data_IF_993907640644
#
_entry.id   IF_993907640644
#
_cell.length_a   1.000
_cell.length_b   1.000
_cell.length_c   1.000
_cell.angle_alpha   90.00
_cell.angle_beta   90.00
_cell.angle_gamma   90.00
#
_symmetry.space_group_name_H-M   'P 1'
#
loop_
_entity.id
_entity.type
_entity.pdbx_description
1 polymer ?
#
# COMPACT_ATOMS: atom_id res chain seq x y z
N UNK A 1 8.64 25.80 -5.01
CA UNK A 1 8.01 24.67 -3.72
C UNK A 1 6.65 24.99 -3.89
N UNK A 2 5.63 24.82 -3.70
CA UNK A 2 4.24 25.27 -3.49
C UNK A 2 3.94 24.97 -2.09
N UNK A 3 4.31 25.61 -0.94
CA UNK A 3 4.11 25.66 0.46
C UNK A 3 2.68 25.94 1.11
N UNK A 4 2.05 26.65 0.29
CA UNK A 4 0.83 27.08 0.43
C UNK A 4 0.06 25.49 0.61
N UNK A 5 0.09 24.75 -0.26
CA UNK A 5 -0.35 23.53 -0.62
C UNK A 5 -0.56 22.26 0.45
N UNK A 6 1.05 22.39 0.87
CA UNK A 6 1.58 21.72 1.87
C UNK A 6 0.86 21.52 3.36
N UNK A 7 0.29 23.00 3.55
CA UNK A 7 0.30 23.95 4.63
C UNK A 7 -1.39 23.20 4.86
N UNK A 8 -2.14 23.34 3.90
CA UNK A 8 -3.57 22.53 3.82
C UNK A 8 -3.96 21.01 4.08
N UNK A 9 -2.92 20.78 3.87
CA UNK A 9 -3.22 18.98 4.32
C UNK A 9 -2.71 18.40 5.58
N UNK A 10 -3.28 17.37 5.97
CA UNK A 10 -3.11 16.61 7.35
C UNK A 10 -1.75 16.02 7.09
N UNK A 11 -0.77 15.87 8.34
CA UNK A 11 0.31 15.37 8.48
C UNK A 11 0.71 14.30 9.32
N UNK A 12 0.28 13.30 8.52
CA UNK A 12 0.06 11.72 9.49
C UNK A 12 1.99 10.66 9.29
N UNK A 13 2.30 10.33 10.25
CA UNK A 13 3.01 9.49 10.78
C UNK A 13 3.21 8.14 10.50
N UNK A 14 3.97 6.84 10.27
CA UNK A 14 3.90 5.68 10.01
C UNK A 14 3.13 5.22 11.09
N UNK A 15 3.46 5.86 12.50
CA UNK A 15 2.52 5.27 13.12
C UNK A 15 1.41 5.12 13.90
N UNK A 16 0.98 6.73 13.10
CA UNK A 16 -0.61 7.60 13.48
C UNK A 16 -1.45 6.55 11.84
N UNK A 17 -0.84 6.26 11.15
CA UNK A 17 -1.75 5.52 10.00
C UNK A 17 -1.72 4.14 10.28
N UNK A 18 -0.79 3.55 11.26
CA UNK A 18 -1.09 2.14 11.76
C UNK A 18 -2.08 2.17 13.13
N UNK A 19 -1.92 2.87 13.29
CA UNK A 19 -3.40 3.27 15.01
C UNK A 19 -4.58 3.59 14.14
N UNK A 20 -4.75 4.33 13.35
CA UNK A 20 -6.22 4.64 12.84
C UNK A 20 -6.47 3.52 11.85
N UNK A 21 -5.67 2.70 11.02
CA UNK A 21 -5.96 1.67 10.37
C UNK A 21 -6.22 0.72 11.66
N UNK A 22 -5.95 0.57 12.29
CA UNK A 22 -6.37 -0.63 13.78
C UNK A 22 -7.81 -0.02 14.14
N UNK A 23 -7.70 1.14 14.69
CA UNK A 23 -9.18 1.39 15.02
C UNK A 23 -10.24 1.39 14.30
N UNK A 24 -10.33 1.57 12.87
CA UNK A 24 -11.20 1.07 11.84
C UNK A 24 -11.44 -0.17 12.17
N UNK A 25 -10.75 -1.55 11.98
CA UNK A 25 -10.46 -2.52 12.49
C UNK A 25 -11.38 -3.05 13.37
N UNK A 26 -11.09 -2.46 14.41
CA UNK A 26 -11.88 -2.83 16.20
C UNK A 26 -13.43 -2.56 16.28
N UNK A 27 -13.51 -1.37 15.57
CA UNK A 27 -14.75 -0.76 15.28
C UNK A 27 -15.80 -1.93 14.25
N UNK A 28 -15.54 -2.47 13.40
CA UNK A 28 -16.23 -3.70 12.11
C UNK A 28 -16.69 -5.00 13.52
N UNK A 29 -15.59 -5.22 14.76
CA UNK A 29 -15.42 -5.55 15.43
C UNK A 29 -15.56 -7.58 14.97
N UNK A 30 -14.86 -7.86 13.90
CA UNK A 30 -14.68 -9.07 13.07
C UNK A 30 -13.09 -9.70 13.43
N UNK A 31 -13.47 -11.00 14.46
CA UNK A 31 -11.84 -10.96 15.01
C UNK A 31 -11.51 -11.84 13.96
N UNK A 32 -10.16 -11.37 13.21
CA UNK A 32 -9.33 -11.20 12.10
C UNK A 32 -7.82 -11.79 12.64
N UNK A 33 -7.15 -12.93 12.76
CA UNK A 33 -5.74 -13.09 13.61
C UNK A 33 -4.76 -13.13 12.78
N UNK A 34 -4.79 -12.83 11.38
CA UNK A 34 -4.02 -12.15 10.42
C UNK A 34 -3.75 -10.77 10.66
N UNK A 35 -5.10 -9.94 10.80
CA UNK A 35 -4.95 -8.66 10.94
C UNK A 35 -4.27 -8.34 12.42
N UNK A 36 -4.51 -8.51 13.30
CA UNK A 36 -3.95 -8.63 14.52
C UNK A 36 -2.46 -8.88 14.83
N UNK A 37 -1.90 -9.81 14.05
CA UNK A 37 -1.08 -10.60 13.78
C UNK A 37 -0.03 -9.53 13.28
N UNK A 38 -0.51 -8.87 12.21
CA UNK A 38 0.24 -7.95 10.96
C UNK A 38 0.19 -6.69 11.33
N UNK A 39 -0.57 -6.61 12.52
CA UNK A 39 -0.73 -4.78 13.48
C UNK A 39 0.49 -5.08 14.37
N UNK A 40 0.56 -5.86 15.09
CA UNK A 40 1.54 -6.28 15.82
C UNK A 40 3.09 -6.06 15.26
N UNK A 41 3.17 -6.80 14.09
CA UNK A 41 4.17 -6.92 13.50
C UNK A 41 4.83 -5.25 12.70
N UNK A 42 3.73 -4.21 12.85
CA UNK A 42 3.78 -2.98 12.22
C UNK A 42 4.34 -2.14 13.31
N UNK A 43 3.56 -2.34 14.66
CA UNK A 43 4.13 -1.42 15.83
C UNK A 43 5.49 -1.85 16.12
N UNK A 44 6.01 -3.24 15.98
CA UNK A 44 7.49 -3.56 16.34
C UNK A 44 8.19 -2.91 15.14
N UNK A 45 7.91 -2.44 14.10
CA UNK A 45 8.77 -2.23 12.80
C UNK A 45 8.52 -0.78 12.13
N UNK A 46 7.99 -0.02 12.56
CA UNK A 46 7.93 1.19 12.26
C UNK A 46 9.09 1.99 12.03
N UNK A 47 9.15 2.57 10.52
CA UNK A 47 10.20 3.77 10.14
C UNK A 47 11.06 4.57 11.26
N UNK A 48 12.27 4.26 11.84
CA UNK A 48 13.08 5.37 12.42
C UNK A 48 12.96 6.68 11.97
N UNK A 49 13.97 6.75 10.57
CA UNK A 49 13.67 8.07 9.69
C UNK A 49 12.54 8.36 8.88
N UNK A 50 10.93 8.49 9.05
CA UNK A 50 10.50 8.56 7.77
C UNK A 50 10.49 10.26 7.40
N UNK A 51 11.06 10.32 5.99
CA UNK A 51 10.97 11.72 5.17
C UNK A 51 9.08 11.79 5.05
N UNK A 52 8.93 13.40 5.23
CA UNK A 52 7.94 14.19 5.28
C UNK A 52 7.85 15.19 3.71
N UNK A 53 6.68 14.13 2.95
CA UNK A 53 6.61 14.80 1.91
C UNK A 53 5.18 14.75 1.42
N UNK A 54 4.87 15.07 0.04
CA UNK A 54 3.45 15.04 0.06
C UNK A 54 3.58 13.32 -0.74
N UNK A 55 2.22 12.78 0.11
CA UNK A 55 2.07 11.35 -0.41
C UNK A 55 0.57 11.21 -0.49
N UNK A 56 0.58 10.50 -2.11
CA UNK A 56 -0.83 10.13 -2.60
C UNK A 56 -1.85 9.48 -2.01
N UNK A 57 -1.49 8.30 -1.53
CA UNK A 57 -1.93 7.86 -0.67
C UNK A 57 -2.73 6.51 -1.26
N UNK A 58 -3.27 6.44 -2.75
CA UNK A 58 -3.48 5.53 -3.20
C UNK A 58 -2.75 5.44 -4.41
N UNK A 59 -1.84 5.71 -4.40
CA UNK A 59 -0.41 5.55 -6.06
C UNK A 59 -0.84 4.50 -6.70
N UNK A 60 -1.63 3.75 -7.74
CA UNK A 60 -1.62 2.63 -8.56
C UNK A 60 -1.84 2.54 -9.92
N UNK A 61 -2.24 1.59 -10.48
CA UNK A 61 -1.99 1.84 -11.88
C UNK A 61 -3.27 1.89 -12.09
N UNK A 62 -4.64 1.63 -11.39
CA UNK A 62 -5.57 2.46 -11.42
C UNK A 62 -6.01 3.63 -11.73
N UNK A 63 -4.96 4.86 -11.09
CA UNK A 63 -4.87 5.50 -10.99
C UNK A 63 -4.10 6.72 -11.89
N UNK A 64 -3.10 5.86 -12.56
CA UNK A 64 -2.41 6.27 -13.44
C UNK A 64 -2.76 6.81 -14.96
N UNK A 65 -2.79 7.81 -16.07
CA UNK A 65 -3.31 7.92 -17.21
C UNK A 65 -1.95 7.88 -17.71
N UNK A 66 -1.58 6.67 -18.28
CA UNK A 66 -0.50 6.54 -19.40
C UNK A 66 -0.91 6.36 -20.99
N UNK A 67 0.09 7.31 -21.67
CA UNK A 67 0.21 6.94 -23.04
C UNK A 67 1.46 6.56 -23.61
N UNK A 68 1.37 5.99 -24.18
CA UNK A 68 1.92 4.82 -25.09
C UNK A 68 3.45 5.89 -25.58
N UNK A 69 4.21 5.43 -25.37
CA UNK A 69 6.04 6.28 -25.85
C UNK A 69 5.57 7.71 -25.01
N UNK A 70 4.76 8.03 -24.23
CA UNK A 70 4.93 9.66 -23.25
C UNK A 70 4.76 9.24 -21.89
N UNK A 71 4.82 7.81 -21.46
CA UNK A 71 5.00 7.33 -19.90
C UNK A 71 3.48 8.06 -19.15
N UNK A 72 3.57 8.76 -17.84
CA UNK A 72 2.29 8.96 -17.18
C UNK A 72 2.37 10.14 -17.68
N UNK A 73 0.83 10.49 -17.97
CA UNK A 73 0.74 12.11 -17.95
C UNK A 73 -0.26 12.69 -16.82
N UNK A 74 -1.12 11.92 -15.81
CA UNK A 74 -1.28 12.64 -15.18
C UNK A 74 -1.95 11.45 -14.11
N UNK A 75 -1.76 12.07 -13.06
CA UNK A 75 -2.22 11.12 -11.43
C UNK A 75 -3.29 11.47 -10.85
N UNK A 76 -4.24 10.66 -10.70
CA UNK A 76 -6.22 10.68 -10.23
C UNK A 76 -6.39 10.38 -8.63
N UNK A 77 -7.42 10.58 -8.70
CA UNK A 77 -7.89 10.23 -7.27
C UNK A 77 -7.10 10.80 -6.30
N UNK A 78 -6.83 12.15 -5.67
CA UNK A 78 -5.81 13.04 -4.50
C UNK A 78 -6.76 13.12 -3.21
N UNK A 79 -7.99 12.54 -3.33
CA UNK A 79 -8.64 12.01 -1.55
C UNK A 79 -7.63 11.96 -0.44
N UNK A 80 -7.37 10.81 -0.82
CA UNK A 80 -6.15 10.16 0.66
C UNK A 80 -5.13 11.31 0.51
N UNK A 81 -4.42 12.01 0.02
CA UNK A 81 -3.31 12.81 -0.11
C UNK A 81 -3.25 13.55 1.24
N UNK A 82 -1.99 13.23 1.89
CA UNK A 82 -1.41 14.22 3.12
C UNK A 82 -0.06 14.19 3.29
N UNK A 83 0.78 14.81 4.06
CA UNK A 83 2.06 14.79 4.31
C UNK A 83 2.56 13.66 5.20
N UNK A 84 3.65 13.05 4.14
CA UNK A 84 3.84 12.04 5.07
C UNK A 84 4.91 11.05 4.56
N UNK A 85 5.45 9.75 4.67
CA UNK A 85 6.27 8.98 4.43
C UNK A 85 6.54 8.56 2.58
N UNK A 86 6.96 9.13 1.55
CA UNK A 86 6.63 9.03 -0.08
C UNK A 86 6.89 7.48 -0.24
N UNK A 87 7.47 6.72 0.84
CA UNK A 87 7.62 5.28 0.42
C UNK A 87 6.05 4.09 1.06
N UNK A 88 5.36 5.24 1.35
CA UNK A 88 3.73 4.16 1.13
C UNK A 88 3.28 4.35 0.22
N UNK A 89 3.51 5.07 -0.92
CA UNK A 89 3.47 5.20 -2.31
C UNK A 89 4.01 4.59 -3.23
N UNK A 90 5.12 3.74 -2.91
CA UNK A 90 5.59 2.90 -3.64
C UNK A 90 5.53 1.37 -2.88
N UNK A 91 5.68 1.60 -1.39
CA UNK A 91 4.67 0.17 -1.06
C UNK A 91 3.50 -0.13 -1.72
N UNK A 92 2.84 0.76 -2.04
CA UNK A 92 0.75 0.38 -2.39
C UNK A 92 0.90 -0.12 -3.65
N UNK A 93 1.79 0.64 -4.35
CA UNK A 93 2.16 0.38 -5.91
C UNK A 93 2.84 -1.48 -6.14
N UNK A 94 3.29 -1.35 -5.15
CA UNK A 94 4.15 -3.24 -4.73
C UNK A 94 2.95 -4.02 -4.37
N UNK A 95 1.79 -3.95 -3.71
CA UNK A 95 0.55 -4.72 -3.22
C UNK A 95 0.15 -5.68 -4.65
N UNK A 96 0.08 -7.14 -4.03
CA UNK A 96 -0.08 -7.85 -4.71
C UNK A 96 -1.39 -7.91 -5.50
N UNK A 97 -2.44 -7.32 -4.73
CA UNK A 97 -3.87 -7.15 -4.91
C UNK A 97 -3.49 -5.95 -6.47
N UNK A 98 -2.46 -5.32 -6.82
CA UNK A 98 -2.51 -4.33 -7.65
C UNK A 98 -1.97 -4.99 -8.82
N UNK A 99 -1.29 -6.70 -8.80
CA UNK A 99 -0.68 -6.88 -10.02
C UNK A 99 -1.79 -7.61 -10.77
N UNK A 100 -2.79 -7.58 -10.52
CA UNK A 100 -4.00 -8.46 -11.53
C UNK A 100 -3.81 -9.87 -12.20
N UNK A 101 -3.09 -11.10 -11.04
CA UNK A 101 -1.97 -11.76 -12.16
C UNK A 101 -1.42 -12.23 -12.19
N UNK A 102 -0.37 -11.04 -12.35
CA UNK A 102 1.13 -10.47 -12.93
C UNK A 102 1.76 -10.79 -12.14
N UNK A 103 2.35 -11.79 -11.31
CA UNK A 103 3.01 -12.02 -9.73
C UNK A 103 4.51 -11.51 -10.28
N UNK A 104 5.04 -12.40 -11.51
CA UNK A 104 6.33 -11.77 -11.77
C UNK A 104 6.45 -10.25 -11.99
N UNK A 105 5.53 -9.49 -12.01
CA UNK A 105 5.83 -8.06 -12.21
C UNK A 105 5.17 -7.41 -10.56
N UNK A 106 6.28 -7.23 -9.67
CA UNK A 106 5.68 -6.67 -8.73
C UNK A 106 5.10 -5.36 -8.36
N UNK A 107 5.65 -4.60 -9.33
CA UNK A 107 5.42 -3.30 -9.46
C UNK A 107 3.46 -2.96 -10.04
N UNK A 108 3.09 -3.25 -9.81
CA UNK A 108 1.58 -2.91 -10.06
C UNK A 108 1.06 -3.83 -11.07
N UNK A 109 1.94 -5.12 -11.54
CA UNK A 109 1.89 -5.87 -12.53
C UNK A 109 2.03 -5.16 -13.57
N UNK A 110 3.29 -4.28 -13.91
CA UNK A 110 4.05 -3.92 -15.00
C UNK A 110 5.21 -3.74 -14.95
N UNK A 111 5.58 -3.87 -14.14
CA UNK A 111 7.13 -3.28 -13.49
C UNK A 111 7.88 -4.38 -12.90
N UNK A 112 9.17 -4.21 -13.04
CA UNK A 112 10.16 -4.47 -11.71
C UNK A 112 10.61 -4.07 -10.62
N UNK A 113 10.54 -4.41 -9.41
CA UNK A 113 11.00 -3.53 -8.23
C UNK A 113 12.83 -2.72 -8.84
N UNK A 114 13.47 -3.07 -9.23
CA UNK A 114 14.70 -2.60 -9.14
C UNK A 114 14.86 -1.38 -10.42
N UNK A 115 13.55 -1.26 -11.23
CA UNK A 115 13.83 -0.63 -11.84
C UNK A 115 12.73 0.74 -11.52
N UNK A 116 11.73 0.46 -10.74
CA UNK A 116 10.76 1.33 -10.10
C UNK A 116 12.05 2.22 -9.09
N UNK A 117 12.87 1.20 -8.06
CA UNK A 117 13.67 1.75 -7.19
C UNK A 117 14.73 2.60 -7.97
N UNK A 118 15.27 2.40 -8.77
CA UNK A 118 16.34 3.08 -10.03
C UNK A 118 15.68 4.52 -10.27
N UNK A 119 14.62 4.52 -11.09
CA UNK A 119 13.79 5.26 -11.21
C UNK A 119 13.86 6.69 -10.20
N UNK A 120 12.71 6.05 -8.93
CA UNK A 120 12.81 7.18 -8.12
C UNK A 120 14.21 7.69 -7.46
N UNK A 121 15.32 6.53 -7.16
CA UNK A 121 16.65 7.18 -6.62
C UNK A 121 17.02 7.88 -7.45
N UNK A 122 16.88 7.83 -9.39
CA UNK A 122 17.61 9.26 -9.96
C UNK A 122 17.18 10.27 -9.88
N UNK A 123 15.60 10.60 -9.74
CA UNK A 123 14.83 11.70 -9.86
C UNK A 123 14.83 12.49 -8.13
N UNK A 124 14.66 11.48 -7.40
CA UNK A 124 14.63 12.25 -5.77
C UNK A 124 16.28 12.74 -5.47
N UNK A 125 17.17 11.78 -5.84
CA UNK A 125 18.57 11.79 -5.21
C UNK A 125 18.38 11.01 -3.57
N UNK A 126 17.80 10.15 -3.62
CA UNK A 126 17.33 9.87 -2.14
C UNK A 126 17.62 7.96 -2.57
N UNK A 127 18.11 7.38 -2.04
CA UNK A 127 18.29 5.81 -1.48
C UNK A 127 17.00 5.26 -1.17
N UNK A 128 16.76 4.44 -1.61
CA UNK A 128 15.68 3.63 -0.85
C UNK A 128 16.15 2.26 -0.10
N UNK A 129 15.65 2.51 1.18
CA UNK A 129 16.15 1.31 2.22
C UNK A 129 14.68 0.11 1.93
N UNK A 130 15.10 -0.85 1.42
CA UNK A 130 14.27 -1.75 1.23
C UNK A 130 13.44 -2.44 2.61
N UNK A 131 14.00 -2.51 3.67
CA UNK A 131 13.26 -2.36 5.09
C UNK A 131 11.79 -1.59 5.02
N UNK A 132 12.25 -0.36 5.05
CA UNK A 132 10.99 0.50 4.60
C UNK A 132 10.39 0.43 3.80
N UNK A 133 10.16 0.08 2.64
CA UNK A 133 9.69 0.08 1.29
C UNK A 133 8.82 -1.29 1.88
N UNK A 134 9.55 -2.58 2.04
CA UNK A 134 8.52 -3.69 3.01
C UNK A 134 7.62 -3.47 3.92
N UNK A 135 8.04 -2.50 5.61
CA UNK A 135 7.23 -2.03 6.08
C UNK A 135 5.94 -1.23 4.59
N UNK A 136 6.09 -0.59 4.36
CA UNK A 136 5.02 0.00 3.25
C UNK A 136 3.57 -0.90 2.28
N UNK A 137 4.78 -2.17 2.24
CA UNK A 137 4.40 -2.99 1.42
C UNK A 137 3.25 -3.87 2.17
N UNK A 138 3.40 -3.95 3.83
CA UNK A 138 2.91 -4.75 4.26
C UNK A 138 1.78 -3.72 4.93
N UNK A 139 1.99 -2.92 5.59
CA UNK A 139 0.73 -1.89 5.68
C UNK A 139 -0.37 -1.61 5.06
N UNK A 140 0.09 -1.43 3.41
CA UNK A 140 -0.59 -1.35 2.24
C UNK A 140 -1.39 -2.90 1.97
N UNK A 141 -0.72 -4.11 2.85
CA UNK A 141 -1.71 -5.17 2.26
C UNK A 141 -2.95 -5.17 3.92
N UNK A 142 -2.49 -4.93 4.83
CA UNK A 142 -3.01 -4.59 5.87
C UNK A 142 -4.22 -3.95 6.38
N UNK A 143 -3.95 -2.48 5.62
CA UNK A 143 -4.94 -1.79 5.25
C UNK A 143 -6.16 -1.85 4.37
N UNK A 144 -5.95 -2.89 3.33
CA UNK A 144 -6.48 -3.37 2.19
C UNK A 144 -6.96 -4.39 2.71
N UNK A 145 -6.67 -5.48 3.41
CA UNK A 145 -7.29 -6.37 4.46
C UNK A 145 -8.81 -5.80 5.52
N UNK A 146 -8.54 -4.80 5.81
CA UNK A 146 -9.29 -3.70 6.87
C UNK A 146 -10.56 -3.34 6.03
N UNK A 147 -9.80 -2.79 4.86
CA UNK A 147 -10.92 -1.87 3.67
C UNK A 147 -11.58 -2.76 3.24
N UNK A 148 -11.43 -4.18 2.45
CA UNK A 148 -12.41 -4.78 2.33
C UNK A 148 -13.19 -5.01 3.28
N UNK A 149 -12.81 -5.53 4.25
CA UNK A 149 -13.41 -5.30 5.36
C UNK A 149 -14.89 -4.95 5.63
N UNK A 150 -14.69 -3.61 6.08
CA UNK A 150 -15.20 -2.55 6.20
C UNK A 150 -16.28 -2.10 5.26
N UNK A 151 -16.04 -2.62 4.00
CA UNK A 151 -16.60 -2.79 2.24
C UNK A 151 -17.84 -3.71 2.88
N UNK A 152 -17.63 -5.13 2.68
CA UNK A 152 -18.25 -5.93 3.72
C UNK A 152 -19.69 -5.74 4.34
N UNK A 153 -19.29 -4.95 5.77
CA UNK A 153 -19.79 -4.18 6.77
C UNK A 153 -20.80 -3.31 5.73
N UNK A 154 -20.64 -2.52 5.30
CA UNK A 154 -21.49 -1.55 4.84
C UNK A 154 -22.55 -1.90 4.32
N UNK A 155 -22.22 -2.57 3.27
CA UNK A 155 -23.05 -3.09 2.44
C UNK A 155 -24.22 -4.51 3.50
N UNK A 156 -23.74 -5.22 4.90
CA UNK A 156 -24.54 -5.92 5.46
C UNK A 156 -25.36 -5.15 6.47
N UNK A 157 -25.23 -4.19 6.78
CA UNK A 157 -26.30 -2.87 7.38
C UNK A 157 -26.78 -2.08 6.74
N UNK A 158 -26.42 -2.10 5.43
CA UNK A 158 -27.37 -1.55 4.75
C UNK A 158 -27.05 0.27 4.42
N UNK A 159 -25.96 0.74 5.06
CA UNK A 159 -25.25 1.36 4.65
C UNK A 159 -24.94 2.13 3.02
N UNK A 160 -24.45 0.91 2.39
CA UNK A 160 -24.15 1.20 1.08
C UNK A 160 -24.78 0.03 0.28
N UNK A 161 -25.55 0.03 -0.06
CA UNK A 161 -26.50 -0.96 -0.87
C UNK A 161 -26.40 -1.10 -2.38
N UNK A 162 -24.74 -1.17 -2.53
CA UNK A 162 -23.99 -1.80 -3.73
C UNK A 162 -23.65 -2.85 -3.87
N UNK A 163 -24.03 -3.66 -4.87
CA UNK A 163 -22.93 -4.94 -5.07
C UNK A 163 -21.88 -5.18 -5.43
N UNK A 164 -21.03 -4.10 -5.72
CA UNK A 164 -19.70 -3.93 -5.48
C UNK A 164 -19.04 -4.50 -4.16
N UNK A 165 -19.67 -3.71 -3.01
CA UNK A 165 -19.33 -3.64 -2.02
C UNK A 165 -19.28 -5.60 -1.21
N UNK A 166 -20.02 -5.92 -1.50
CA UNK A 166 -19.47 -7.10 -1.01
C UNK A 166 -18.87 -8.68 -1.76
N UNK A 167 -18.58 -7.84 -3.25
CA UNK A 167 -17.66 -8.64 -3.90
C UNK A 167 -16.35 -8.32 -3.96
N UNK A 168 -16.11 -7.18 -3.21
CA UNK A 168 -14.47 -6.42 -3.07
C UNK A 168 -14.49 -7.11 -1.71
N UNK A 169 -15.61 -7.02 -0.72
CA UNK A 169 -15.70 -7.21 0.60
C UNK A 169 -14.38 -8.74 1.01
N UNK A 170 -15.39 -9.83 -0.46
CA UNK A 170 -14.74 -11.47 -0.44
C UNK A 170 -12.84 -11.14 -0.36
N UNK A 171 -12.29 -10.22 -1.23
CA UNK A 171 -11.06 -10.17 -1.08
C UNK A 171 -9.97 -9.95 0.03
N UNK A 172 -10.85 -8.96 1.00
CA UNK A 172 -10.02 -9.87 2.49
C UNK A 172 -9.11 -10.40 3.12
N UNK A 173 -9.62 -11.50 2.42
CA UNK A 173 -8.82 -13.53 2.31
C UNK A 173 -7.48 -13.21 1.97
N UNK A 174 -7.55 -12.49 0.78
CA UNK A 174 -6.44 -12.72 -0.38
C UNK A 174 -5.26 -11.30 0.13
N UNK A 175 -5.75 -10.71 0.75
CA UNK A 175 -5.15 -9.30 1.44
C UNK A 175 -4.15 -10.18 2.76
N UNK A 176 -5.02 -11.12 3.49
CA UNK A 176 -4.50 -11.86 4.60
C UNK A 176 -3.56 -12.85 3.96
N UNK A 177 -3.82 -12.83 3.33
CA UNK A 177 -2.14 -14.59 2.44
C UNK A 177 -1.25 -13.45 2.06
N UNK A 178 -1.49 -12.59 1.17
CA UNK A 178 -0.47 -10.99 1.34
C UNK A 178 0.57 -10.84 2.61
N UNK A 179 -0.71 -10.59 3.54
CA UNK A 179 0.24 -10.56 4.78
C UNK A 179 1.24 -11.68 5.19
N UNK A 180 0.57 -12.65 4.94
CA UNK A 180 1.32 -14.28 5.29
C UNK A 180 2.45 -14.29 4.67
N UNK A 181 2.44 -13.90 3.65
CA UNK A 181 3.02 -14.28 2.66
C UNK A 181 4.46 -13.26 2.51
N UNK A 182 4.18 -11.57 3.29
CA UNK A 182 5.45 -11.07 3.55
C UNK A 182 6.11 -11.45 4.86
N UNK A 183 5.32 -12.02 5.57
CA UNK A 183 5.64 -11.59 7.03
C UNK A 183 6.22 -12.84 7.54
N UNK A 184 5.81 -14.29 6.86
CA UNK A 184 6.40 -15.49 7.30
C UNK A 184 7.95 -16.06 6.88
N UNK A 185 8.84 -16.34 7.62
CA UNK A 185 10.26 -16.57 7.25
C UNK A 185 10.08 -17.80 6.13
N UNK A 186 10.80 -17.53 5.09
CA UNK A 186 10.57 -19.01 3.52
C UNK A 186 9.47 -18.90 2.80
N UNK A 187 8.21 -18.19 3.12
CA UNK A 187 7.33 -18.17 2.19
C UNK A 187 7.33 -17.30 1.17
N UNK A 188 7.46 -15.79 1.46
CA UNK A 188 8.22 -14.70 0.60
C UNK A 188 9.38 -15.05 -0.05
N UNK A 189 9.83 -16.05 -1.57
CA UNK A 189 10.85 -15.53 -1.98
C UNK A 189 10.97 -14.39 -3.20
N UNK A 190 11.50 -13.30 -2.73
CA UNK A 190 11.83 -12.36 -4.15
C UNK A 190 12.07 -13.14 -5.28
N UNK A 191 11.78 -12.81 -6.23
CA UNK A 191 12.89 -14.09 -7.30
C UNK A 191 14.07 -13.46 -7.47
N UNK A 192 14.97 -14.34 -7.08
CA UNK A 192 16.41 -14.25 -7.36
C UNK A 192 16.48 -13.55 -8.41
N UNK A 193 17.51 -12.34 -8.45
CA UNK A 193 17.95 -11.56 -9.59
C UNK A 193 19.14 -12.90 -10.33
N UNK A 194 18.17 -12.42 -11.93
CA UNK A 194 19.16 -13.81 -12.23
C UNK A 194 20.59 -13.29 -12.69
N UNK A 195 21.36 -13.87 -11.33
CA UNK A 195 23.18 -13.37 -11.67
C UNK A 195 22.68 -14.65 -12.56
N UNK A 196 23.23 -14.55 -13.54
CA UNK A 196 23.66 -15.78 -14.75
C UNK A 196 24.00 -15.33 -15.95
N UNK A 197 24.80 -14.63 -16.59
CA UNK A 197 25.32 -14.48 -17.38
C UNK A 197 26.64 -13.32 -17.40
#
# INVERSE_FOLDING_TARGET
>A
QNTALADQLPSITPAELVDQTWEYYRDINVPVPMIDYTWRWLKDNLPVDSRRTLVHGDFRNGNLMVTAGAGINAVLDWELAHIGDPMRDLGWLCVNSWRFGKSELPVGGFGHLDDLLAGYESTSGLNVDRQTLRFWQVFGSFWWAMVTLQMAQAWRTGETPSLERPVIGRRSSEAQMDCVSLLIPGYYRLPASDDST
#
